data_IF_127493867214
#
_entry.id   IF_127493867214
#
_cell.length_a   1.000
_cell.length_b   1.000
_cell.length_c   1.000
_cell.angle_alpha   90.00
_cell.angle_beta   90.00
_cell.angle_gamma   90.00
#
_symmetry.space_group_name_H-M   'P 1'
#
loop_
_entity.id
_entity.type
_entity.pdbx_description
1 polymer ?
#
# COMPACT_ATOMS: atom_id res chain seq x y z
N UNK A 1 19.77 -65.50 8.56
CA UNK A 1 20.72 -65.57 9.74
C UNK A 1 20.92 -63.89 10.24
N UNK A 2 21.63 -63.29 9.30
CA UNK A 2 21.40 -61.71 9.85
C UNK A 2 20.19 -61.22 10.97
N UNK A 3 18.85 -61.08 10.17
CA UNK A 3 17.71 -60.61 11.10
C UNK A 3 17.38 -61.68 12.45
N UNK A 4 17.69 -63.05 12.63
CA UNK A 4 17.39 -63.85 13.58
C UNK A 4 18.62 -63.37 14.97
N UNK A 5 20.05 -62.92 14.42
CA UNK A 5 20.98 -62.50 15.52
C UNK A 5 20.44 -61.02 15.72
N UNK A 6 20.56 -60.29 14.87
CA UNK A 6 19.77 -58.75 15.98
C UNK A 6 18.82 -58.55 16.59
N UNK A 7 17.73 -59.64 16.51
CA UNK A 7 16.59 -59.90 17.17
C UNK A 7 16.91 -60.40 18.67
N UNK A 8 18.14 -61.11 18.82
CA UNK A 8 18.75 -61.83 19.74
C UNK A 8 19.46 -60.62 20.79
N UNK A 9 20.18 -59.88 19.77
CA UNK A 9 20.94 -58.34 20.61
C UNK A 9 19.89 -57.37 21.21
N UNK A 10 18.89 -56.95 20.35
CA UNK A 10 17.78 -56.07 20.85
C UNK A 10 17.19 -56.63 21.90
N UNK A 11 17.12 -57.55 22.31
CA UNK A 11 16.13 -58.73 23.71
C UNK A 11 16.75 -58.34 24.78
N UNK A 12 17.83 -58.38 25.00
CA UNK A 12 19.03 -57.81 25.87
C UNK A 12 18.66 -56.55 26.34
N UNK A 13 18.05 -56.52 27.93
CA UNK A 13 17.53 -55.45 28.76
C UNK A 13 18.60 -54.02 28.35
N UNK A 14 19.79 -54.25 28.29
CA UNK A 14 20.60 -53.09 28.44
C UNK A 14 20.66 -52.21 26.93
N UNK A 15 20.64 -53.17 25.88
CA UNK A 15 20.43 -52.50 24.56
C UNK A 15 19.15 -51.59 24.52
N UNK A 16 17.97 -52.53 25.01
CA UNK A 16 17.04 -51.57 25.52
C UNK A 16 16.29 -50.59 25.85
N UNK A 17 17.25 -50.44 27.30
CA UNK A 17 17.55 -49.39 27.75
C UNK A 17 18.44 -48.19 26.85
N UNK A 18 19.47 -48.53 26.37
CA UNK A 18 20.18 -47.59 25.43
C UNK A 18 19.54 -47.00 24.05
N UNK A 19 18.78 -47.87 23.45
CA UNK A 19 17.97 -47.83 22.55
C UNK A 19 16.54 -46.47 22.93
N UNK A 20 16.26 -46.81 23.92
CA UNK A 20 15.05 -45.62 24.39
C UNK A 20 15.42 -44.59 24.76
N UNK A 21 16.87 -44.21 25.08
CA UNK A 21 17.51 -43.54 25.64
C UNK A 21 17.67 -42.13 24.24
N UNK A 22 18.59 -42.95 23.30
CA UNK A 22 18.77 -42.66 22.15
C UNK A 22 17.89 -41.84 21.69
N UNK A 23 16.68 -42.58 21.44
CA UNK A 23 15.19 -41.81 20.63
C UNK A 23 14.68 -40.57 21.34
N UNK A 24 14.84 -40.82 22.62
CA UNK A 24 14.60 -40.01 23.61
C UNK A 24 15.32 -38.92 24.01
N UNK A 25 16.72 -38.93 23.59
CA UNK A 25 17.61 -37.45 23.28
C UNK A 25 17.05 -37.03 22.03
N UNK A 26 16.93 -37.90 20.98
CA UNK A 26 16.89 -37.79 19.47
C UNK A 26 15.23 -37.02 19.51
N UNK A 27 14.65 -37.23 20.33
CA UNK A 27 13.17 -36.61 20.59
C UNK A 27 13.33 -35.12 20.73
N UNK A 28 14.26 -35.06 21.79
CA UNK A 28 13.88 -33.64 22.77
C UNK A 28 15.05 -32.70 21.81
N UNK A 29 16.46 -32.96 21.13
CA UNK A 29 17.03 -32.73 20.17
C UNK A 29 16.05 -32.11 19.18
N UNK A 30 15.38 -32.92 18.38
CA UNK A 30 14.35 -32.48 17.47
C UNK A 30 13.31 -30.93 17.82
N UNK A 31 13.14 -31.38 19.29
CA UNK A 31 11.93 -30.07 20.09
C UNK A 31 12.87 -28.91 19.99
N UNK A 32 14.35 -28.76 20.16
CA UNK A 32 14.85 -27.99 20.20
C UNK A 32 15.47 -27.36 18.89
N UNK A 33 15.66 -27.89 18.03
CA UNK A 33 15.54 -27.27 16.30
C UNK A 33 14.43 -26.84 16.27
N UNK A 34 12.92 -27.04 16.26
CA UNK A 34 12.16 -26.54 15.71
C UNK A 34 11.72 -24.94 15.93
N UNK A 35 12.85 -24.43 17.16
CA UNK A 35 12.96 -22.90 17.18
C UNK A 35 13.36 -22.38 16.45
N UNK A 36 14.42 -22.96 15.51
CA UNK A 36 15.31 -22.22 14.45
C UNK A 36 15.01 -23.03 13.06
N UNK A 37 13.81 -23.03 13.10
CA UNK A 37 13.20 -23.38 11.69
C UNK A 37 12.76 -22.64 10.98
N UNK A 38 13.71 -21.90 10.14
CA UNK A 38 12.84 -20.87 8.91
C UNK A 38 11.78 -21.02 8.22
N UNK A 39 10.78 -20.07 8.65
CA UNK A 39 9.55 -20.27 7.88
C UNK A 39 9.54 -19.18 6.50
N UNK A 40 9.16 -20.04 5.01
CA UNK A 40 8.81 -19.38 4.11
C UNK A 40 10.05 -20.48 3.38
N UNK A 41 9.35 -19.91 1.40
CA UNK A 41 10.53 -20.66 0.57
C UNK A 41 10.56 -19.69 -0.15
N UNK A 42 11.78 -19.85 -0.38
CA UNK A 42 13.06 -18.95 -1.16
C UNK A 42 12.85 -19.18 -2.23
N UNK A 43 11.94 -17.95 -3.03
CA UNK A 43 11.68 -18.70 -4.90
C UNK A 43 12.49 -18.64 -5.61
N UNK A 44 14.13 -18.53 -5.40
CA UNK A 44 14.96 -18.95 -6.21
C UNK A 44 15.54 -20.39 -6.14
N UNK A 45 14.80 -21.45 -4.56
CA UNK A 45 14.46 -22.17 -4.66
C UNK A 45 13.37 -23.11 -5.40
N UNK A 46 12.46 -22.74 -5.68
CA UNK A 46 11.36 -23.26 -6.12
C UNK A 46 11.61 -23.39 -7.93
N UNK A 47 12.81 -22.59 -8.64
CA UNK A 47 12.92 -22.76 -10.08
C UNK A 47 14.32 -23.66 -10.05
N UNK A 48 14.07 -23.79 -11.42
CA UNK A 48 15.18 -25.05 -11.47
C UNK A 48 16.64 -23.98 -11.90
N UNK A 49 17.98 -24.74 -11.53
CA UNK A 49 19.01 -23.87 -11.41
C UNK A 49 20.18 -23.03 -12.64
N UNK A 50 19.01 -23.75 -13.93
CA UNK A 50 19.57 -23.02 -14.94
C UNK A 50 18.48 -22.32 -15.31
N UNK A 51 17.37 -21.93 -14.99
CA UNK A 51 16.50 -21.15 -15.45
C UNK A 51 17.20 -19.57 -15.56
N UNK A 52 16.26 -19.15 -16.66
CA UNK A 52 16.83 -17.38 -17.05
C UNK A 52 16.05 -16.34 -15.32
N UNK A 53 15.27 -17.00 -14.70
CA UNK A 53 14.09 -16.58 -13.54
C UNK A 53 15.83 -16.39 -12.45
N UNK A 54 16.45 -17.25 -12.35
CA UNK A 54 18.01 -17.04 -11.27
C UNK A 54 18.63 -15.47 -11.80
N UNK A 55 18.76 -15.68 -13.03
CA UNK A 55 19.77 -14.18 -12.69
C UNK A 55 18.45 -13.11 -12.93
N UNK A 56 17.58 -12.95 -13.57
CA UNK A 56 16.50 -11.85 -12.91
C UNK A 56 15.83 -11.43 -11.18
N UNK A 57 16.03 -12.61 -10.89
CA UNK A 57 16.06 -12.52 -9.18
C UNK A 57 16.93 -11.83 -8.80
N UNK A 58 18.28 -12.38 -8.77
CA UNK A 58 19.40 -11.54 -8.73
C UNK A 58 19.53 -10.00 -8.96
N UNK A 59 19.19 -9.84 -10.62
CA UNK A 59 19.23 -8.34 -10.39
C UNK A 59 18.34 -7.12 -9.99
N UNK A 60 16.80 -8.17 -9.65
CA UNK A 60 15.97 -6.96 -8.65
C UNK A 60 16.76 -7.44 -7.11
N UNK A 61 17.00 -8.07 -7.10
CA UNK A 61 17.42 -8.18 -5.45
C UNK A 61 18.71 -7.21 -5.09
N UNK A 62 19.48 -6.76 -6.65
CA UNK A 62 21.17 -6.11 -5.95
C UNK A 62 20.41 -5.03 -6.40
N UNK A 63 19.67 -4.83 -7.64
CA UNK A 63 19.62 -3.51 -8.28
C UNK A 63 18.17 -2.65 -8.27
N UNK A 64 17.16 -3.36 -7.71
CA UNK A 64 15.59 -2.74 -7.67
C UNK A 64 15.92 -2.05 -6.11
N UNK A 65 15.70 -0.66 -6.41
CA UNK A 65 16.02 0.27 -4.81
C UNK A 65 14.18 0.42 -4.77
N UNK A 66 13.26 0.06 -5.52
CA UNK A 66 12.07 -0.04 -4.78
C UNK A 66 10.67 -1.33 -4.64
N UNK A 67 10.34 -1.60 -3.46
CA UNK A 67 9.54 -2.93 -3.72
C UNK A 67 8.94 -2.91 -4.86
N UNK A 68 7.75 -3.62 -4.30
CA UNK A 68 6.30 -4.21 -5.32
C UNK A 68 5.57 -2.31 -4.90
N UNK A 69 4.52 -2.46 -5.41
CA UNK A 69 3.47 -1.18 -5.31
C UNK A 69 2.67 -1.72 -4.05
N UNK A 70 2.18 -1.26 -3.28
CA UNK A 70 1.21 -1.24 -2.19
C UNK A 70 -0.08 -0.66 -2.52
N UNK A 71 -0.99 -0.65 -2.60
CA UNK A 71 -2.84 -0.23 -2.79
C UNK A 71 -3.34 -0.03 -2.00
N UNK A 72 -3.76 0.71 -1.43
CA UNK A 72 -4.31 1.15 -0.36
C UNK A 72 -6.16 1.46 0.12
N UNK A 73 -6.90 0.58 -0.12
CA UNK A 73 -8.53 0.60 -0.76
C UNK A 73 -9.16 1.11 0.23
N UNK A 74 -9.86 2.50 0.16
CA UNK A 74 -10.71 2.92 1.12
C UNK A 74 -12.21 2.79 0.45
N UNK A 75 -12.92 2.24 0.99
CA UNK A 75 -14.54 1.47 0.54
C UNK A 75 -15.82 2.35 1.16
N UNK A 76 -16.34 2.98 0.30
CA UNK A 76 -17.83 3.09 0.22
C UNK A 76 -17.90 4.91 1.12
N UNK A 77 -16.52 5.65 0.26
CA UNK A 77 -16.10 7.36 0.88
C UNK A 77 -17.44 7.99 0.39
N UNK A 78 -17.74 8.34 1.42
CA UNK A 78 -19.02 9.58 1.23
C UNK A 78 -17.86 10.79 1.04
N UNK A 79 -18.57 11.91 -0.22
CA UNK A 79 -17.84 12.43 -0.62
C UNK A 79 -18.50 13.88 -0.20
N UNK A 80 -19.76 13.90 0.12
CA UNK A 80 -20.55 14.84 1.15
C UNK A 80 -19.76 16.15 1.60
N UNK A 81 -19.88 17.65 1.49
CA UNK A 81 -19.11 18.23 2.73
C UNK A 81 -18.95 17.91 4.07
N UNK A 82 -20.34 17.62 4.26
CA UNK A 82 -21.11 17.35 6.11
C UNK A 82 -20.10 15.97 6.35
N UNK A 83 -19.24 15.25 5.45
CA UNK A 83 -18.86 14.19 5.88
C UNK A 83 -17.62 14.36 5.87
N UNK A 84 -17.00 13.53 7.13
CA UNK A 84 -15.83 13.54 7.58
C UNK A 84 -15.03 12.46 6.82
N UNK A 85 -15.31 11.91 6.11
CA UNK A 85 -14.53 10.57 5.05
C UNK A 85 -13.45 11.63 4.03
N UNK A 86 -13.83 12.32 3.86
CA UNK A 86 -12.62 13.07 2.92
C UNK A 86 -11.80 13.45 4.10
N UNK A 87 -11.46 13.75 4.85
CA UNK A 87 -10.92 14.61 6.00
C UNK A 87 -10.16 13.60 6.64
N UNK A 88 -10.61 12.43 6.97
CA UNK A 88 -10.37 11.29 7.33
C UNK A 88 -9.23 10.73 6.38
N UNK A 89 -9.32 10.52 5.13
CA UNK A 89 -8.77 10.37 3.99
C UNK A 89 -7.26 11.22 3.55
N UNK A 90 -7.82 12.35 3.36
CA UNK A 90 -6.42 13.25 2.36
C UNK A 90 -5.93 13.92 3.22
N UNK A 91 -4.79 14.30 2.98
CA UNK A 91 -3.59 14.77 3.48
C UNK A 91 -3.39 16.35 3.09
N UNK A 92 -4.02 17.01 2.38
CA UNK A 92 -4.09 18.53 2.52
C UNK A 92 -4.71 19.23 3.36
N UNK A 93 -3.98 20.93 3.16
CA UNK A 93 -4.78 21.56 4.76
C UNK A 93 -6.14 21.44 4.43
N UNK A 94 -6.73 21.46 5.99
CA UNK A 94 -8.07 21.00 6.54
C UNK A 94 -8.05 19.52 6.66
N UNK A 95 -7.54 18.57 6.11
CA UNK A 95 -7.23 16.94 6.34
C UNK A 95 -7.28 17.06 8.11
N UNK A 96 -7.16 16.16 8.87
CA UNK A 96 -7.18 15.28 9.66
C UNK A 96 -5.23 15.22 9.68
N UNK A 97 -4.67 15.39 10.98
CA UNK A 97 -3.36 15.34 11.11
C UNK A 97 -3.01 13.16 10.91
N UNK A 98 -4.13 12.61 11.81
CA UNK A 98 -3.87 11.23 11.40
C UNK A 98 -4.64 11.01 10.40
N UNK A 99 -4.85 11.52 9.72
CA UNK A 99 -5.71 10.65 8.23
C UNK A 99 -5.01 9.48 7.37
N UNK A 100 -5.55 8.48 7.17
CA UNK A 100 -5.25 7.61 6.25
C UNK A 100 -3.96 8.00 5.31
N UNK A 101 -4.17 9.20 4.38
CA UNK A 101 -2.26 9.31 3.72
C UNK A 101 -1.38 9.96 4.41
N UNK A 102 -2.09 11.21 5.81
CA UNK A 102 -0.73 11.43 6.64
C UNK A 102 -0.45 10.10 7.48
N UNK A 103 -1.04 8.81 7.76
CA UNK A 103 -0.52 7.88 8.15
C UNK A 103 0.71 7.36 7.15
N UNK A 104 0.08 6.77 5.96
CA UNK A 104 1.05 6.46 5.30
C UNK A 104 2.47 7.52 5.50
N UNK A 105 1.72 8.64 4.61
CA UNK A 105 3.38 9.85 4.94
C UNK A 105 4.08 9.75 6.18
N UNK A 106 3.79 9.22 7.14
CA UNK A 106 4.63 9.09 8.47
C UNK A 106 5.29 8.00 8.84
N UNK A 107 4.54 7.00 8.32
CA UNK A 107 5.36 5.71 7.73
C UNK A 107 6.44 5.09 6.88
N UNK A 108 6.28 6.34 5.79
CA UNK A 108 7.34 6.27 4.96
C UNK A 108 8.45 6.84 5.56
N UNK A 109 8.54 7.88 6.54
CA UNK A 109 9.56 8.12 7.26
C UNK A 109 10.63 7.14 8.15
N UNK A 110 9.61 6.18 8.37
CA UNK A 110 9.89 5.07 9.23
C UNK A 110 10.56 3.62 8.35
N UNK A 111 10.86 4.37 6.97
CA UNK A 111 10.81 2.68 6.26
C UNK A 111 11.32 1.64 6.76
N UNK A 112 12.77 1.62 7.61
CA UNK A 112 13.44 0.26 8.02
C UNK A 112 12.10 -0.54 8.95
N UNK A 113 11.54 -0.01 9.46
CA UNK A 113 10.37 -0.62 10.57
C UNK A 113 9.20 -0.71 9.61
N UNK A 114 8.73 0.04 9.01
CA UNK A 114 7.10 0.21 8.09
C UNK A 114 7.31 -0.70 6.63
N UNK A 115 8.01 -0.72 6.11
CA UNK A 115 8.36 -1.21 4.90
C UNK A 115 7.89 -0.54 3.76
N UNK A 116 7.75 0.43 4.01
CA UNK A 116 7.10 1.52 3.36
C UNK A 116 7.96 2.65 2.74
N UNK A 117 8.08 2.44 1.43
CA UNK A 117 9.57 3.89 0.86
C UNK A 117 9.30 4.95 0.96
N UNK A 118 7.82 5.03 0.35
CA UNK A 118 7.39 6.71 0.12
C UNK A 118 6.34 6.49 0.36
N UNK A 119 5.47 7.95 0.48
CA UNK A 119 4.20 8.57 0.47
C UNK A 119 3.32 8.00 -0.38
N UNK A 120 1.46 7.80 -0.38
CA UNK A 120 0.86 7.49 -1.52
C UNK A 120 0.77 8.46 -2.34
N UNK A 121 0.19 7.83 -3.60
CA UNK A 121 -0.42 8.90 -4.42
C UNK A 121 -1.84 8.98 -3.88
N UNK A 122 -2.42 10.08 -4.21
CA UNK A 122 -3.75 10.20 -3.37
C UNK A 122 -4.70 11.23 -4.96
N UNK A 123 -5.63 10.66 -5.10
CA UNK A 123 -6.23 11.19 -6.28
C UNK A 123 -7.12 11.72 -5.89
N UNK A 124 -7.55 12.21 -4.86
CA UNK A 124 -8.49 13.05 -3.42
C UNK A 124 -7.63 14.47 -3.55
N UNK A 125 -6.26 14.70 -3.11
CA UNK A 125 -5.83 15.26 -2.91
C UNK A 125 -5.68 16.12 -3.94
N UNK A 126 -5.39 15.69 -5.65
CA UNK A 126 -4.82 15.93 -6.82
C UNK A 126 -6.09 16.53 -6.99
N UNK A 127 -7.29 16.06 -6.78
CA UNK A 127 -8.39 16.50 -7.33
C UNK A 127 -9.11 17.72 -6.79
N UNK A 128 -9.10 17.77 -5.05
CA UNK A 128 -9.15 19.07 -4.37
C UNK A 128 -7.94 19.85 -4.95
N UNK A 129 -6.89 19.89 -5.23
CA UNK A 129 -5.93 21.19 -5.54
C UNK A 129 -6.54 21.18 -6.90
N UNK A 130 -6.77 20.31 -7.49
CA UNK A 130 -6.77 20.85 -9.30
C UNK A 130 -8.61 21.58 -9.08
N UNK A 131 -9.21 21.87 -8.03
CA UNK A 131 -10.82 22.61 -7.68
C UNK A 131 -10.00 23.50 -7.58
N UNK A 132 -9.23 23.89 -7.09
CA UNK A 132 -8.61 25.62 -5.98
C UNK A 132 -8.58 26.61 -7.16
N UNK A 133 -9.44 27.32 -6.95
CA UNK A 133 -9.93 28.69 -7.75
C UNK A 133 -8.67 29.59 -7.88
N UNK A 134 -7.56 29.68 -6.95
CA UNK A 134 -6.59 30.02 -6.93
C UNK A 134 -5.71 29.49 -8.06
N UNK A 135 -5.79 28.53 -8.46
CA UNK A 135 -5.14 27.90 -9.65
C UNK A 135 -6.02 27.92 -10.88
N UNK A 136 -5.52 29.27 -11.62
CA UNK A 136 -6.54 29.72 -12.78
C UNK A 136 -6.27 28.89 -13.81
N UNK A 137 -5.17 27.90 -13.53
CA UNK A 137 -5.20 26.72 -15.10
C UNK A 137 -5.88 25.91 -15.15
N UNK A 138 -6.16 25.25 -13.90
CA UNK A 138 -6.65 23.29 -13.53
C UNK A 138 -7.90 23.34 -14.27
N UNK A 139 -9.15 23.43 -13.25
CA UNK A 139 -10.61 23.49 -13.04
C UNK A 139 -11.15 25.07 -14.00
N UNK A 140 -11.32 24.68 -15.63
CA UNK A 140 -11.95 25.72 -16.48
C UNK A 140 -13.04 25.19 -16.90
N UNK A 141 -13.96 26.19 -17.31
CA UNK A 141 -15.15 26.19 -17.74
C UNK A 141 -15.54 26.91 -19.07
N UNK A 142 -15.68 26.69 -20.66
CA UNK A 142 -16.37 27.58 -21.19
C UNK A 142 -17.78 28.49 -20.32
N UNK A 143 -18.24 29.79 -21.18
CA UNK A 143 -19.35 30.02 -20.96
C UNK A 143 -21.27 29.37 -20.86
N UNK A 144 -20.77 28.22 -22.07
CA UNK A 144 -22.04 27.17 -22.17
C UNK A 144 -21.48 26.09 -20.89
N UNK A 145 -21.03 26.32 -20.32
CA UNK A 145 -20.87 25.52 -19.19
C UNK A 145 -20.34 23.96 -19.52
N UNK A 146 -19.42 24.29 -20.35
CA UNK A 146 -18.54 22.54 -21.12
C UNK A 146 -17.10 22.85 -20.24
N UNK A 147 -16.58 21.66 -20.42
CA UNK A 147 -15.06 21.79 -19.48
C UNK A 147 -14.07 22.62 -20.78
N UNK A 148 -12.63 23.12 -20.05
CA UNK A 148 -12.41 24.37 -20.73
C UNK A 148 -10.75 23.50 -20.67
N UNK A 149 -10.46 22.26 -21.47
CA UNK A 149 -9.39 21.77 -21.15
C UNK A 149 -7.69 22.85 -21.03
N UNK A 150 -6.66 22.34 -19.78
CA UNK A 150 -5.63 23.21 -19.94
C UNK A 150 -4.90 23.65 -20.92
N UNK A 151 -4.80 23.27 -22.27
CA UNK A 151 -4.21 23.48 -23.45
C UNK A 151 -4.98 24.40 -24.26
N UNK A 152 -6.10 24.80 -24.14
CA UNK A 152 -6.87 25.75 -24.58
C UNK A 152 -6.37 27.30 -24.19
N UNK A 153 -6.34 27.89 -25.25
CA UNK A 153 -5.82 29.67 -25.19
C UNK A 153 -7.13 30.34 -24.83
N UNK A 154 -8.49 29.74 -25.45
CA UNK A 154 -10.12 30.63 -25.16
C UNK A 154 -10.22 30.98 -24.06
N UNK A 155 -10.57 32.27 -24.36
CA UNK A 155 -11.38 32.69 -22.61
C UNK A 155 -12.45 31.58 -21.53
N UNK A 156 -11.51 31.16 -21.01
CA UNK A 156 -12.75 30.13 -20.29
C UNK A 156 -12.27 30.84 -18.64
N UNK A 157 -13.79 30.23 -17.88
CA UNK A 157 -13.27 30.62 -16.14
C UNK A 157 -13.06 29.80 -15.62
N UNK A 158 -12.83 29.86 -14.40
CA UNK A 158 -12.30 28.72 -13.58
C UNK A 158 -13.57 28.57 -12.95
N UNK A 159 -13.76 26.64 -12.61
CA UNK A 159 -15.10 26.04 -12.65
C UNK A 159 -15.88 26.67 -11.33
N UNK A 160 -14.56 27.59 -10.15
CA UNK A 160 -15.68 27.75 -9.08
C UNK A 160 -15.02 29.66 -9.11
N UNK A 161 -15.96 30.82 -8.82
CA UNK A 161 -15.66 31.63 -8.21
C UNK A 161 -15.35 31.78 -6.98
N UNK A 162 -14.15 32.81 -6.09
CA UNK A 162 -13.94 31.88 -5.11
C UNK A 162 -14.49 33.03 -3.82
N UNK A 163 -15.42 33.97 -5.03
CA UNK A 163 -16.77 34.97 -4.02
C UNK A 163 -18.02 33.92 -3.94
N UNK A 164 -18.28 32.47 -3.48
CA UNK A 164 -19.34 31.91 -3.25
C UNK A 164 -19.14 32.09 -2.15
N UNK A 165 -20.45 32.53 -1.54
CA UNK A 165 -21.42 33.17 -0.33
C UNK A 165 -21.03 32.57 1.28
N UNK A 166 -20.54 31.68 1.12
CA UNK A 166 -19.41 30.50 1.80
C UNK A 166 -18.36 31.56 2.43
N UNK A 167 -18.09 31.92 3.21
CA UNK A 167 -17.06 32.88 3.79
C UNK A 167 -15.93 32.13 3.96
N UNK A 168 -15.76 30.69 4.08
CA UNK A 168 -14.91 29.81 4.56
C UNK A 168 -14.22 29.26 3.63
N UNK A 169 -14.62 29.84 2.43
CA UNK A 169 -13.33 29.15 1.32
C UNK A 169 -11.97 29.89 1.50
N UNK A 170 -11.93 30.88 1.92
CA UNK A 170 -10.16 31.33 2.24
C UNK A 170 -9.70 31.18 3.10
N UNK A 171 -9.95 30.69 4.03
CA UNK A 171 -9.19 30.35 5.66
C UNK A 171 -9.15 28.86 6.20
N UNK A 172 -10.48 28.31 5.64
CA UNK A 172 -11.09 27.00 5.72
C UNK A 172 -11.50 25.59 4.72
N UNK A 173 -10.55 25.84 3.31
CA UNK A 173 -11.11 24.57 2.52
C UNK A 173 -12.49 24.25 2.49
N UNK A 174 -13.47 25.32 2.10
CA UNK A 174 -15.10 24.56 1.71
C UNK A 174 -14.91 23.73 0.82
N UNK A 175 -14.70 22.19 0.63
CA UNK A 175 -15.19 20.99 -0.29
C UNK A 175 -16.37 21.48 -1.25
N UNK A 176 -15.75 20.72 -2.11
CA UNK A 176 -17.09 20.91 -3.59
C UNK A 176 -17.98 20.15 -3.04
N UNK A 177 -19.47 20.85 -3.22
CA UNK A 177 -20.70 19.96 -2.96
C UNK A 177 -21.05 18.89 -4.31
N UNK A 178 -21.90 18.28 -3.54
CA UNK A 178 -21.44 16.68 -4.33
C UNK A 178 -22.38 16.63 -5.68
N UNK A 179 -22.99 17.96 -6.07
CA UNK A 179 -23.40 18.43 -7.28
C UNK A 179 -22.24 19.19 -7.96
N UNK A 180 -21.41 19.73 -7.87
CA UNK A 180 -20.17 20.13 -8.07
C UNK A 180 -19.33 19.04 -8.66
N UNK A 181 -18.88 17.97 -7.74
CA UNK A 181 -18.12 16.77 -7.68
C UNK A 181 -18.69 15.69 -8.50
N UNK A 182 -19.81 15.63 -8.86
CA UNK A 182 -20.64 15.03 -10.11
C UNK A 182 -20.40 15.48 -11.91
N UNK A 183 -20.15 16.79 -11.21
CA UNK A 183 -19.87 17.20 -12.34
C UNK A 183 -18.69 17.54 -13.05
N UNK A 184 -17.96 17.89 -11.81
CA UNK A 184 -16.42 17.96 -12.24
C UNK A 184 -15.10 16.82 -11.77
N UNK A 185 -15.90 15.58 -11.53
CA UNK A 185 -14.91 14.27 -11.75
C UNK A 185 -14.82 13.54 -12.85
N UNK A 186 -16.00 13.70 -14.17
CA UNK A 186 -15.25 13.36 -15.47
C UNK A 186 -14.24 13.84 -15.79
N UNK A 187 -14.17 15.32 -16.16
CA UNK A 187 -13.51 16.24 -16.17
C UNK A 187 -11.81 16.71 -15.61
N UNK A 188 -12.29 15.90 -14.69
CA UNK A 188 -10.51 16.02 -13.77
C UNK A 188 -10.21 14.53 -14.43
N UNK A 189 -10.90 13.35 -14.44
CA UNK A 189 -10.48 12.34 -15.08
C UNK A 189 -10.05 12.39 -16.56
N UNK A 190 -10.69 13.55 -17.67
CA UNK A 190 -9.92 13.40 -18.55
C UNK A 190 -9.16 14.03 -18.72
N UNK A 191 -8.58 15.31 -17.32
CA UNK A 191 -7.41 16.03 -17.46
C UNK A 191 -6.01 15.57 -17.09
N UNK A 192 -6.11 14.20 -16.31
CA UNK A 192 -5.33 13.54 -16.24
C UNK A 192 -4.38 12.23 -17.13
#
# INVERSE_FOLDING_TARGET
RLIMGLSQVLQKRAVQVTVLLSFFAMLLGAIGCIQHLELGLEQTVALPKDSYLQDYFHDIATQLRVGPPVYFVQKGMNLHPDSEDVNKTCSTAGCYPNSMLNQIQQAAQIAPSSYIATSAASWIDDYISWMNPSLNRCCRMYSNETFCPTESTDDCETCFDGNSPDPLFHLHGSRPTVAQINKTIPWFMEAI
#
